data_IF_695547672090
#
_entry.id   IF_695547672090
#
_cell.length_a   1.000
_cell.length_b   1.000
_cell.length_c   1.000
_cell.angle_alpha   90.00
_cell.angle_beta   90.00
_cell.angle_gamma   90.00
#
_symmetry.space_group_name_H-M   'P 1'
#
loop_
_entity.id
_entity.type
_entity.pdbx_description
1 polymer ?
#
# COMPACT_ATOMS: atom_id res chain seq x y z
N UNK A 1 -14.21 14.97 9.68
CA UNK A 1 -13.35 14.12 9.14
C UNK A 1 -13.47 12.60 9.49
N UNK A 2 -13.77 11.40 9.28
CA UNK A 2 -13.93 10.07 9.57
C UNK A 2 -12.17 9.69 9.66
N UNK A 3 -12.00 9.98 10.91
CA UNK A 3 -10.24 9.86 11.50
C UNK A 3 -9.48 8.11 11.32
N UNK A 4 -10.75 6.82 10.75
CA UNK A 4 -10.06 6.05 9.79
C UNK A 4 -8.99 6.27 8.56
N UNK A 5 -10.12 7.32 7.87
CA UNK A 5 -9.45 7.39 6.37
C UNK A 5 -7.69 7.75 6.74
N UNK A 6 -7.59 9.16 7.80
CA UNK A 6 -6.25 9.62 8.25
C UNK A 6 -5.35 8.47 8.49
N UNK A 7 -5.66 7.78 9.38
CA UNK A 7 -5.28 6.64 9.85
C UNK A 7 -4.64 5.34 9.04
N UNK A 8 -5.12 4.92 7.54
CA UNK A 8 -4.56 4.38 6.59
C UNK A 8 -3.84 5.07 5.75
N UNK A 9 -4.16 6.34 5.55
CA UNK A 9 -2.99 7.48 4.58
C UNK A 9 -2.14 7.20 4.95
N UNK A 10 -1.54 7.59 6.55
CA UNK A 10 -0.77 7.62 7.30
C UNK A 10 -0.03 6.14 7.34
N UNK A 11 -0.43 5.24 7.35
CA UNK A 11 0.10 3.89 7.35
C UNK A 11 0.65 3.69 5.61
N UNK A 12 0.07 3.89 4.34
CA UNK A 12 0.36 4.28 3.52
C UNK A 12 1.54 4.83 3.61
N UNK A 13 1.84 6.03 3.73
CA UNK A 13 2.90 7.14 3.82
C UNK A 13 3.84 5.69 4.62
N UNK A 14 4.08 5.93 5.95
CA UNK A 14 4.60 4.67 6.32
C UNK A 14 5.08 3.66 5.32
N UNK A 15 4.34 3.09 4.59
CA UNK A 15 4.81 1.54 4.00
C UNK A 15 5.37 1.75 2.96
N UNK A 16 5.40 2.96 2.18
CA UNK A 16 6.14 3.55 0.85
C UNK A 16 7.48 4.33 1.27
N UNK A 17 7.92 4.69 2.37
CA UNK A 17 9.20 4.91 2.96
C UNK A 17 9.98 3.73 3.07
N UNK A 18 9.29 2.60 3.65
CA UNK A 18 10.07 1.72 4.03
C UNK A 18 10.29 0.98 2.35
N UNK A 19 9.44 0.82 1.45
CA UNK A 19 9.39 0.58 0.65
C UNK A 19 11.33 1.44 -0.03
N UNK A 20 11.31 2.06 0.25
CA UNK A 20 11.92 3.35 -0.80
C UNK A 20 13.87 2.33 -0.33
N UNK A 21 14.09 1.56 0.69
CA UNK A 21 15.27 1.19 0.45
C UNK A 21 15.58 -0.53 -0.14
N UNK A 22 13.85 -1.02 0.60
CA UNK A 22 14.13 -2.38 -0.83
C UNK A 22 14.30 -1.81 -2.02
N UNK A 23 13.83 -1.17 -2.80
CA UNK A 23 13.69 -0.49 -4.17
C UNK A 23 15.45 -0.02 -3.96
N UNK A 24 15.69 0.80 -3.25
CA UNK A 24 17.09 1.05 -3.80
C UNK A 24 17.97 -0.55 -3.56
N UNK A 25 17.32 -1.19 -3.19
CA UNK A 25 18.74 -2.58 -2.66
C UNK A 25 18.31 -3.70 -3.75
N UNK A 26 16.97 -3.48 -4.44
CA UNK A 26 16.78 -3.80 -5.58
C UNK A 26 17.03 -3.39 -7.03
N UNK A 27 17.53 -2.01 -7.02
CA UNK A 27 18.02 -1.41 -8.22
C UNK A 27 19.44 -1.49 -8.67
N UNK A 28 20.37 -2.04 -7.60
CA UNK A 28 21.70 -2.54 -7.69
C UNK A 28 22.44 -1.02 -7.44
N UNK A 29 21.71 0.05 -7.53
CA UNK A 29 22.56 1.51 -7.07
C UNK A 29 23.77 1.70 -6.37
N UNK A 30 22.76 0.93 -4.74
CA UNK A 30 23.61 0.57 -3.53
C UNK A 30 23.84 -0.51 -3.05
N UNK A 31 25.25 -0.63 -2.90
CA UNK A 31 25.83 -2.44 -2.50
C UNK A 31 25.57 -2.32 -1.14
N UNK A 32 24.31 -2.46 -1.09
CA UNK A 32 24.13 -3.24 0.29
C UNK A 32 24.87 -4.78 0.88
N UNK A 33 25.07 -4.67 2.39
CA UNK A 33 26.16 -5.66 2.68
C UNK A 33 24.90 -6.98 2.62
N UNK A 34 25.43 -8.31 2.38
CA UNK A 34 24.67 -9.51 2.48
C UNK A 34 23.61 -9.57 3.51
N UNK A 35 23.95 -8.87 4.50
CA UNK A 35 22.94 -9.14 5.69
C UNK A 35 21.82 -8.58 5.74
N UNK A 36 22.17 -7.21 5.69
CA UNK A 36 20.77 -5.97 5.19
C UNK A 36 20.02 -6.41 3.97
N UNK A 37 20.75 -6.94 2.82
CA UNK A 37 19.61 -7.22 1.55
C UNK A 37 19.31 -8.63 2.11
N UNK A 38 19.14 -9.35 2.95
CA UNK A 38 18.62 -10.29 3.42
C UNK A 38 17.86 -9.60 3.99
N UNK A 39 17.84 -9.05 5.25
CA UNK A 39 16.95 -8.15 6.00
C UNK A 39 15.77 -7.61 5.26
N UNK A 40 16.04 -6.66 4.09
CA UNK A 40 15.10 -5.60 3.41
C UNK A 40 14.42 -6.83 2.41
N UNK A 41 14.64 -8.33 1.94
CA UNK A 41 14.05 -8.95 1.16
C UNK A 41 12.89 -9.82 2.03
N UNK A 42 13.18 -9.80 3.46
CA UNK A 42 13.17 -10.58 4.33
C UNK A 42 11.17 -9.86 4.74
N UNK A 43 11.53 -8.14 5.34
CA UNK A 43 10.61 -7.35 5.56
C UNK A 43 10.02 -6.84 4.39
N UNK A 44 10.50 -6.93 2.93
CA UNK A 44 9.75 -7.19 1.86
C UNK A 44 8.42 -7.46 1.74
N UNK A 45 8.08 -9.13 2.19
CA UNK A 45 7.09 -9.85 1.89
C UNK A 45 6.02 -9.44 2.86
N UNK A 46 5.94 -9.24 4.41
CA UNK A 46 4.88 -8.67 5.12
C UNK A 46 4.67 -6.77 4.73
N UNK A 47 5.39 -6.23 4.10
CA UNK A 47 5.53 -5.15 3.50
C UNK A 47 4.46 -5.03 2.28
N UNK A 48 4.64 -6.18 1.44
CA UNK A 48 3.25 -6.13 0.15
C UNK A 48 2.36 -6.92 0.72
N UNK A 49 1.78 -7.69 1.78
CA UNK A 49 1.01 -8.07 2.45
C UNK A 49 0.11 -6.63 3.15
N UNK A 50 0.27 -6.08 3.83
CA UNK A 50 0.07 -5.23 4.29
C UNK A 50 -0.59 -4.25 2.97
N UNK A 51 -0.02 -3.58 2.29
CA UNK A 51 0.03 -2.70 0.87
C UNK A 51 -0.96 -3.43 0.37
N UNK A 52 -1.22 -4.90 0.46
CA UNK A 52 -2.29 -5.75 -0.63
C UNK A 52 -3.41 -5.75 -0.01
N UNK A 53 -3.40 -5.95 1.35
CA UNK A 53 -4.62 -5.70 2.64
C UNK A 53 -5.14 -4.25 2.51
N UNK A 54 -4.63 -2.92 2.14
CA UNK A 54 -5.18 -2.22 2.32
C UNK A 54 -5.62 -1.73 0.88
N UNK A 55 -5.25 -1.70 -0.19
CA UNK A 55 -5.30 -1.96 -1.20
C UNK A 55 -6.86 -2.75 -1.94
N UNK A 56 -7.21 -3.84 -1.48
CA UNK A 56 -8.25 -4.41 -1.27
C UNK A 56 -9.38 -3.42 -0.85
N UNK A 57 -9.31 -3.36 1.09
CA UNK A 57 -10.13 -2.14 1.35
C UNK A 57 -10.54 -1.03 0.62
N UNK A 58 -9.34 -0.46 -0.08
CA UNK A 58 -10.11 0.75 -0.96
C UNK A 58 -10.47 0.55 -1.79
N UNK A 59 -9.75 -0.67 -2.72
CA UNK A 59 -11.24 -1.21 -3.99
C UNK A 59 -12.20 -1.88 -3.64
N UNK A 60 -12.38 -2.19 -2.28
CA UNK A 60 -13.91 -2.26 -1.73
C UNK A 60 -14.71 -1.28 -2.32
N UNK A 61 -14.31 -0.28 -0.89
CA UNK A 61 -14.72 1.02 -0.73
C UNK A 61 -15.51 1.78 -2.29
N UNK A 62 -14.21 1.87 -2.96
CA UNK A 62 -14.15 2.50 -4.37
C UNK A 62 -15.58 1.61 -5.24
N UNK A 63 -15.60 0.34 -5.12
CA UNK A 63 -16.53 -0.39 -5.78
C UNK A 63 -18.18 -0.09 -5.43
N UNK A 64 -18.13 0.14 -4.00
CA UNK A 64 -19.31 0.34 -3.33
C UNK A 64 -19.59 1.55 -3.88
N UNK A 65 -18.59 2.73 -4.19
CA UNK A 65 -18.92 3.81 -4.12
C UNK A 65 -19.41 3.79 -5.78
N UNK A 66 -18.63 3.37 -6.58
CA UNK A 66 -18.77 3.39 -8.15
C UNK A 66 -20.36 2.94 -8.57
N UNK A 67 -20.54 1.66 -7.54
CA UNK A 67 -22.38 0.57 -7.61
C UNK A 67 -23.25 2.10 -7.25
N UNK A 68 -23.46 2.26 -5.88
CA UNK A 68 -24.15 3.27 -5.35
C UNK A 68 -24.62 4.16 -6.31
N UNK A 69 -23.38 4.87 -7.23
CA UNK A 69 -23.45 6.13 -8.16
C UNK A 69 -24.18 5.57 -9.32
N UNK A 70 -23.62 4.27 -9.66
CA UNK A 70 -24.65 3.58 -10.83
C UNK A 70 -25.93 3.82 -10.47
N UNK A 71 -26.22 3.64 -9.08
CA UNK A 71 -27.55 2.89 -9.10
C UNK A 71 -28.79 4.16 -8.61
N UNK A 72 -27.74 5.63 -8.63
CA UNK A 72 -28.46 6.83 -8.46
C UNK A 72 -28.36 7.57 -9.94
N UNK A 73 -27.80 7.06 -11.10
CA UNK A 73 -28.09 7.25 -12.27
C UNK A 73 -28.92 6.60 -13.10
N UNK A 74 -29.56 5.50 -12.71
CA UNK A 74 -30.52 4.70 -13.17
C UNK A 74 -32.39 5.44 -12.45
N UNK A 75 -31.95 6.48 -11.75
CA UNK A 75 -33.21 7.14 -11.48
C UNK A 75 -33.10 8.75 -12.12
N UNK A 76 -33.67 8.27 -13.48
CA UNK A 76 -33.69 9.66 -14.40
C UNK A 76 -34.55 9.46 -15.38
#
# INVERSE_FOLDING_TARGET
>A
MKKPEVIESVILLIIVVLFLPVWLAQSGRVEFSPSIASFLRFLQYPLLVVLGAILVRRLRRIIHAVRENKDRSGRF
#
